data_IF_069694915800
#
_entry.id   IF_069694915800
#
_cell.length_a   1.000
_cell.length_b   1.000
_cell.length_c   1.000
_cell.angle_alpha   90.00
_cell.angle_beta   90.00
_cell.angle_gamma   90.00
#
_symmetry.space_group_name_H-M   'P 1'
#
loop_
_entity.id
_entity.type
_entity.pdbx_description
1 polymer ?
#
# COMPACT_ATOMS: atom_id res chain seq x y z
N UNK A 1 28.08 10.04 36.07
CA UNK A 1 28.70 8.56 35.82
C UNK A 1 27.51 7.52 35.77
N UNK A 2 26.73 6.92 34.71
CA UNK A 2 26.11 6.07 34.75
C UNK A 2 24.60 6.75 35.19
N UNK A 3 23.65 6.75 34.29
CA UNK A 3 22.90 5.86 33.50
C UNK A 3 21.82 4.70 34.26
N UNK A 4 20.47 5.63 34.31
CA UNK A 4 19.47 4.94 34.34
C UNK A 4 18.35 5.05 34.01
N UNK A 5 18.06 5.38 33.14
CA UNK A 5 16.97 5.45 31.72
C UNK A 5 16.02 4.23 32.04
N UNK A 6 15.27 4.03 32.95
CA UNK A 6 14.61 2.83 32.93
C UNK A 6 13.22 3.17 31.71
N UNK A 7 13.53 2.23 30.52
CA UNK A 7 12.53 1.77 29.03
C UNK A 7 10.89 1.58 29.82
N UNK A 8 10.30 2.40 29.78
CA UNK A 8 9.13 2.53 29.86
C UNK A 8 8.06 2.12 28.53
N UNK A 9 8.52 0.76 28.39
CA UNK A 9 8.20 0.37 27.35
C UNK A 9 6.67 0.21 27.74
N UNK A 10 5.44 0.87 27.12
CA UNK A 10 4.16 1.49 27.55
C UNK A 10 3.77 0.37 26.18
N UNK A 11 3.27 -1.06 26.94
CA UNK A 11 2.66 -1.91 26.12
C UNK A 11 1.26 -1.52 26.08
N UNK A 12 0.87 -1.18 24.80
CA UNK A 12 -0.47 -0.46 24.41
C UNK A 12 -0.23 -0.91 22.63
N UNK A 13 -0.57 -2.74 22.52
CA UNK A 13 -2.03 -2.46 22.10
C UNK A 13 -1.89 -2.51 21.10
N UNK A 14 -1.09 -2.95 20.02
CA UNK A 14 -1.75 -3.23 18.48
C UNK A 14 -3.23 -4.23 17.91
N UNK A 15 -4.03 -2.49 18.03
CA UNK A 15 -5.39 -2.75 17.38
C UNK A 15 -5.26 -2.87 15.93
N UNK A 16 -4.18 -3.75 15.20
CA UNK A 16 -4.24 -4.43 13.55
C UNK A 16 -3.85 -5.53 13.95
N UNK A 17 -4.10 -6.65 14.96
CA UNK A 17 -3.12 -7.61 15.01
C UNK A 17 -3.98 -8.37 16.57
N UNK A 18 -5.25 -9.10 16.13
CA UNK A 18 -5.76 -10.24 16.32
C UNK A 18 -7.03 -10.33 15.72
N UNK A 19 -6.98 -10.58 14.57
CA UNK A 19 -8.22 -11.50 14.15
C UNK A 19 -7.78 -12.72 14.09
N UNK A 20 -8.14 -13.87 14.84
CA UNK A 20 -7.18 -15.37 14.94
C UNK A 20 -6.90 -15.21 13.47
N UNK A 21 -5.70 -16.13 13.19
CA UNK A 21 -5.23 -16.03 12.13
C UNK A 21 -5.95 -17.51 11.60
N UNK A 22 -7.49 -17.30 11.45
CA UNK A 22 -8.76 -17.93 10.42
C UNK A 22 -7.75 -17.11 9.00
N UNK A 23 -7.59 -18.08 7.69
CA UNK A 23 -7.42 -18.06 6.63
C UNK A 23 -8.57 -17.11 6.11
N UNK A 24 -7.65 -15.89 6.04
CA UNK A 24 -8.38 -15.31 4.98
C UNK A 24 -9.02 -15.26 3.40
N UNK A 25 -9.65 -16.09 3.47
CA UNK A 25 -10.59 -16.35 2.59
C UNK A 25 -10.13 -15.84 1.08
N UNK A 26 -9.96 -16.02 0.05
CA UNK A 26 -9.60 -15.45 -1.06
C UNK A 26 -11.20 -14.23 -1.03
N UNK A 27 -10.60 -12.98 -1.36
CA UNK A 27 -11.58 -12.15 -1.57
C UNK A 27 -11.98 -12.25 -2.67
N UNK A 28 -13.28 -11.73 -2.98
CA UNK A 28 -13.43 -11.04 -4.49
C UNK A 28 -12.66 -9.97 -5.48
N UNK A 29 -12.40 -10.62 -6.91
CA UNK A 29 -11.34 -10.21 -7.55
C UNK A 29 -11.48 -8.51 -7.51
N UNK A 30 -11.55 -7.29 -7.52
CA UNK A 30 -11.16 -5.63 -7.18
C UNK A 30 -10.25 -5.89 -8.19
N UNK A 31 -10.51 -5.16 -9.59
CA UNK A 31 -9.17 -5.08 -10.71
C UNK A 31 -8.43 -3.63 -10.38
N UNK A 32 -7.09 -3.96 -10.20
CA UNK A 32 -6.30 -2.91 -9.38
C UNK A 32 -6.59 -1.63 -10.32
N UNK A 33 -6.27 -0.42 -9.63
CA UNK A 33 -6.27 0.79 -10.25
C UNK A 33 -4.68 1.28 -10.94
N UNK A 34 -4.82 2.39 -11.53
CA UNK A 34 -3.74 2.33 -12.37
C UNK A 34 -3.25 3.66 -12.90
N UNK A 35 -2.31 4.11 -12.47
CA UNK A 35 -1.33 5.77 -13.05
C UNK A 35 -0.10 5.56 -13.44
N UNK A 36 -0.68 6.77 -15.07
CA UNK A 36 0.81 6.91 -15.17
C UNK A 36 1.67 7.87 -15.12
N UNK A 37 2.51 7.57 -14.12
CA UNK A 37 3.59 8.61 -13.79
C UNK A 37 4.37 9.09 -14.71
N UNK A 38 4.48 10.68 -14.99
CA UNK A 38 5.06 11.60 -16.44
C UNK A 38 6.36 12.39 -15.32
N UNK A 39 7.52 12.36 -16.37
CA UNK A 39 8.60 12.97 -16.04
C UNK A 39 8.11 14.60 -15.71
N UNK A 40 9.06 14.80 -14.92
CA UNK A 40 9.34 16.13 -14.71
C UNK A 40 10.90 16.74 -14.82
N UNK A 41 11.17 17.84 -15.85
CA UNK A 41 12.53 18.30 -15.11
C UNK A 41 12.30 20.17 -14.55
N UNK A 42 11.14 20.31 -14.04
CA UNK A 42 10.59 21.07 -13.58
C UNK A 42 11.18 21.24 -11.90
N UNK A 43 12.17 21.74 -10.97
CA UNK A 43 12.12 21.80 -9.65
C UNK A 43 10.85 21.74 -8.75
N UNK A 44 10.84 20.58 -8.50
CA UNK A 44 9.72 20.81 -7.34
C UNK A 44 9.87 21.19 -6.01
N UNK A 45 9.48 22.48 -5.73
CA UNK A 45 9.84 23.71 -4.38
C UNK A 45 8.66 22.47 -3.17
N UNK A 46 9.02 21.91 -2.70
CA UNK A 46 8.36 21.14 -1.21
C UNK A 46 7.59 22.06 -0.41
N UNK A 47 6.47 22.38 -0.14
CA UNK A 47 6.43 23.60 0.24
C UNK A 47 4.54 23.53 0.91
N UNK A 48 3.88 22.21 -0.12
CA UNK A 48 2.63 21.19 0.54
C UNK A 48 2.18 21.91 -0.66
N UNK A 49 2.20 22.58 -1.78
CA UNK A 49 1.37 23.27 -2.22
C UNK A 49 1.17 23.08 -3.94
N UNK A 50 0.47 22.51 -4.66
CA UNK A 50 0.70 22.35 -6.49
C UNK A 50 0.62 23.52 -7.02
N UNK A 51 1.74 24.41 -6.55
CA UNK A 51 1.40 25.92 -7.33
C UNK A 51 2.51 26.02 -8.32
N UNK A 52 3.00 24.73 -8.71
CA UNK A 52 4.32 24.37 -10.10
C UNK A 52 3.62 23.85 -11.13
N UNK A 53 4.06 24.67 -12.40
CA UNK A 53 3.80 24.51 -13.43
C UNK A 53 3.74 22.80 -14.05
N UNK A 54 4.41 21.81 -13.28
CA UNK A 54 4.60 20.47 -13.44
C UNK A 54 2.96 19.66 -13.17
N UNK A 55 2.87 20.24 -11.62
CA UNK A 55 2.02 20.27 -10.79
C UNK A 55 0.25 20.22 -11.42
N UNK A 56 0.12 21.63 -12.17
CA UNK A 56 -0.97 21.67 -12.77
C UNK A 56 -1.02 20.95 -14.24
N UNK A 57 -0.25 20.21 -14.75
CA UNK A 57 -0.26 19.09 -15.93
C UNK A 57 -0.15 17.65 -15.42
N UNK A 58 0.13 17.37 -14.31
CA UNK A 58 0.19 16.20 -13.89
C UNK A 58 -1.46 16.00 -14.09
N UNK A 59 -1.62 14.69 -14.21
CA UNK A 59 -3.25 14.06 -13.57
C UNK A 59 -3.29 13.36 -12.27
N UNK A 60 -5.32 14.24 -12.02
CA UNK A 60 -5.27 13.27 -10.38
C UNK A 60 -5.64 11.98 -10.61
N UNK A 61 -5.24 11.34 -9.64
CA UNK A 61 -5.62 9.87 -9.68
C UNK A 61 -7.68 9.97 -9.58
N UNK A 62 -8.11 9.12 -9.49
CA UNK A 62 -9.80 8.96 -9.27
C UNK A 62 -9.37 9.07 -7.35
N UNK A 63 -10.60 9.40 -7.01
CA UNK A 63 -10.79 9.73 -5.53
C UNK A 63 -10.71 8.72 -4.82
N UNK A 64 -10.53 8.79 -3.48
CA UNK A 64 -10.18 7.21 -3.02
C UNK A 64 -11.81 6.50 -2.50
N UNK A 65 -12.19 5.84 -2.04
CA UNK A 65 -13.05 4.99 -1.61
C UNK A 65 -12.43 4.24 -0.67
N UNK A 66 -13.44 3.16 -0.11
CA UNK A 66 -13.36 2.48 1.15
C UNK A 66 -12.47 1.29 0.42
N UNK A 67 -11.76 0.64 1.91
CA UNK A 67 -10.51 -0.25 1.67
C UNK A 67 -11.57 -1.10 0.44
N UNK A 68 -13.19 -1.75 1.74
CA UNK A 68 -13.55 -2.88 1.05
C UNK A 68 -14.36 -2.47 0.10
N UNK A 69 -14.12 -1.14 -0.85
CA UNK A 69 -14.70 -0.85 -2.04
C UNK A 69 -16.26 -0.63 -1.85
N UNK A 70 -17.33 -0.77 -2.89
CA UNK A 70 -18.48 -1.09 -3.01
C UNK A 70 -19.21 -1.35 -1.30
N UNK A 71 -18.66 -1.91 -1.06
CA UNK A 71 -19.35 -2.50 0.37
C UNK A 71 -19.64 -1.53 1.40
N UNK A 72 -19.21 -1.03 1.75
CA UNK A 72 -18.91 0.54 2.22
C UNK A 72 -19.57 1.69 1.70
N UNK A 73 -19.89 2.42 1.70
CA UNK A 73 -20.35 3.90 1.58
C UNK A 73 -18.92 4.46 1.10
N UNK A 74 -19.00 5.57 0.04
CA UNK A 74 -18.01 6.36 -0.11
C UNK A 74 -17.67 7.23 0.61
N UNK A 75 -16.24 7.35 0.88
CA UNK A 75 -16.09 8.80 1.98
C UNK A 75 -16.51 10.24 1.87
N UNK A 76 -17.08 10.34 2.81
CA UNK A 76 -17.88 11.57 3.14
C UNK A 76 -16.84 13.08 2.77
N UNK A 77 -15.17 12.67 2.82
CA UNK A 77 -14.08 13.57 2.29
C UNK A 77 -13.45 13.29 1.43
N UNK A 78 -13.23 14.21 -0.25
CA UNK A 78 -12.31 13.32 -0.72
C UNK A 78 -11.02 13.39 -0.60
N UNK A 79 -10.68 12.59 -1.16
CA UNK A 79 -8.82 12.47 -0.98
C UNK A 79 -8.21 11.65 -2.42
N UNK A 80 -7.43 12.77 -3.09
CA UNK A 80 -7.01 12.48 -4.90
C UNK A 80 -5.61 12.76 -4.30
N UNK A 81 -4.59 12.03 -5.36
CA UNK A 81 -3.56 12.34 -5.48
C UNK A 81 -3.12 12.78 -7.03
N UNK A 82 -1.67 13.15 -7.04
CA UNK A 82 -0.68 13.73 -8.30
C UNK A 82 0.34 13.10 -8.20
N UNK A 83 0.93 12.45 -8.90
CA UNK A 83 2.56 12.21 -9.12
C UNK A 83 2.84 12.63 -10.50
N UNK A 84 4.30 12.21 -9.80
CA UNK A 84 5.55 13.01 -11.03
C UNK A 84 6.68 12.11 -10.72
N UNK A 85 7.51 11.80 -11.42
CA UNK A 85 9.02 12.08 -11.22
C UNK A 85 10.27 12.15 -12.21
N UNK A 86 11.26 12.51 -11.81
CA UNK A 86 12.56 12.83 -11.99
C UNK A 86 13.88 11.74 -12.18
N UNK A 87 14.89 11.89 -12.43
CA UNK A 87 15.72 11.35 -12.35
C UNK A 87 16.29 10.28 -11.25
N UNK A 88 16.16 11.16 -9.93
CA UNK A 88 16.35 10.53 -8.75
C UNK A 88 15.36 10.41 -7.93
N UNK A 89 14.27 11.09 -8.05
CA UNK A 89 12.87 10.70 -7.01
C UNK A 89 11.75 10.47 -7.64
N UNK A 90 10.84 9.76 -6.75
CA UNK A 90 9.35 10.17 -7.06
C UNK A 90 8.64 11.26 -6.31
N UNK A 91 8.02 11.77 -6.59
CA UNK A 91 7.09 13.08 -6.17
C UNK A 91 5.40 12.79 -6.27
N UNK A 92 5.24 12.99 -4.89
CA UNK A 92 3.78 12.86 -4.86
C UNK A 92 3.44 13.73 -3.92
N UNK A 93 2.02 14.30 -4.73
CA UNK A 93 1.36 15.32 -3.83
C UNK A 93 -0.53 14.43 -3.58
N UNK A 94 -0.31 14.59 -2.18
CA UNK A 94 -2.16 14.23 -2.39
C UNK A 94 -2.63 15.14 -1.60
N UNK A 95 -4.02 15.56 -1.84
CA UNK A 95 -5.10 16.59 -1.01
C UNK A 95 -6.11 16.21 -0.47
N UNK A 96 -6.52 16.29 0.81
CA UNK A 96 -7.42 15.58 1.61
C UNK A 96 -8.02 16.86 2.03
N UNK A 97 -9.70 16.89 1.72
CA UNK A 97 -10.92 17.23 2.75
C UNK A 97 -10.69 17.07 3.55
N UNK A 98 -10.80 17.40 5.11
CA UNK A 98 -11.31 17.52 5.97
C UNK A 98 -11.15 18.96 6.98
N UNK A 99 -12.58 18.60 7.50
CA UNK A 99 -13.30 19.61 8.19
C UNK A 99 -12.88 20.22 9.64
N UNK A 100 -12.37 19.17 10.33
CA UNK A 100 -11.93 19.11 11.49
C UNK A 100 -10.11 18.24 11.57
N UNK A 101 -9.10 19.39 10.89
CA UNK A 101 -8.05 18.38 10.75
C UNK A 101 -7.52 18.46 12.16
N UNK A 102 -6.69 17.08 12.77
CA UNK A 102 -6.34 16.77 14.06
C UNK A 102 -5.47 15.97 13.73
N UNK A 103 -4.56 16.37 14.49
CA UNK A 103 -2.96 15.29 14.89
C UNK A 103 -2.65 15.81 16.10
N UNK A 104 -2.03 14.87 16.80
CA UNK A 104 -1.35 14.63 18.33
C UNK A 104 0.09 14.11 18.22
N UNK A 105 0.43 13.60 17.01
CA UNK A 105 2.04 12.84 16.91
C UNK A 105 2.57 13.98 16.58
N UNK A 106 4.10 14.28 17.38
CA UNK A 106 5.09 15.03 16.95
C UNK A 106 6.26 14.09 16.46
N UNK A 107 6.62 12.84 17.37
CA UNK A 107 7.64 12.33 16.95
C UNK A 107 8.03 11.78 15.81
N UNK A 108 8.80 11.48 15.37
CA UNK A 108 9.11 10.71 14.27
C UNK A 108 9.24 8.84 14.73
N UNK A 109 8.89 8.30 13.88
CA UNK A 109 8.61 7.05 14.00
C UNK A 109 8.01 6.47 14.96
N UNK A 110 6.95 7.73 15.52
CA UNK A 110 5.78 7.06 16.36
C UNK A 110 4.43 6.20 15.47
N UNK A 111 3.74 5.62 16.08
CA UNK A 111 3.02 4.70 15.40
C UNK A 111 1.81 6.21 14.86
N UNK A 112 1.78 6.63 14.10
CA UNK A 112 1.22 7.62 13.39
C UNK A 112 -0.26 7.44 12.88
N UNK A 113 -0.62 5.95 12.47
CA UNK A 113 -2.01 5.88 12.74
C UNK A 113 -3.19 6.08 13.78
N UNK A 114 -2.41 6.20 14.77
CA UNK A 114 -3.43 6.71 15.74
C UNK A 114 -3.90 8.16 15.90
N UNK A 115 -3.26 9.18 14.75
CA UNK A 115 -4.08 10.33 14.27
C UNK A 115 -4.73 9.89 13.06
N UNK A 116 -5.46 11.12 12.35
CA UNK A 116 -5.40 11.36 11.09
C UNK A 116 -4.22 11.11 10.57
N UNK A 117 -3.86 10.28 8.93
CA UNK A 117 -2.90 10.77 8.70
C UNK A 117 -3.27 10.05 6.84
N UNK A 118 -1.69 10.05 6.18
CA UNK A 118 -1.71 10.02 4.95
C UNK A 118 -0.39 8.71 4.72
N UNK A 119 -1.00 7.66 4.54
CA UNK A 119 -0.19 6.55 4.20
C UNK A 119 0.16 6.03 2.74
N UNK A 120 1.67 5.85 2.71
CA UNK A 120 1.83 5.35 0.98
C UNK A 120 2.49 3.91 1.39
N UNK A 121 2.03 3.14 0.23
CA UNK A 121 2.50 1.26 0.40
C UNK A 121 3.44 1.47 -1.25
N UNK A 122 4.41 0.90 -1.18
CA UNK A 122 5.59 0.44 -2.22
C UNK A 122 5.61 -0.67 -2.60
N UNK A 123 5.72 -1.85 -3.20
CA UNK A 123 6.45 -2.90 -3.51
C UNK A 123 6.96 -2.91 -5.36
N UNK A 124 8.03 -2.41 -5.34
CA UNK A 124 9.01 -2.05 -6.26
C UNK A 124 8.80 -3.24 -7.72
N UNK A 125 9.29 -4.29 -7.17
CA UNK A 125 9.59 -5.26 -7.71
C UNK A 125 8.14 -6.86 -7.91
N UNK A 126 7.21 -5.83 -7.04
CA UNK A 126 6.23 -6.87 -7.05
C UNK A 126 5.68 -8.00 -6.69
N UNK A 127 7.36 -8.72 -5.90
CA UNK A 127 6.76 -10.08 -5.44
C UNK A 127 6.03 -10.32 -4.05
N UNK A 128 5.30 -9.02 -3.47
CA UNK A 128 4.14 -9.17 -2.47
C UNK A 128 5.51 -9.16 -1.23
N UNK A 129 6.47 -8.57 -1.14
CA UNK A 129 7.37 -9.29 0.26
C UNK A 129 8.35 -7.70 -0.36
N UNK A 130 9.08 -7.23 0.49
CA UNK A 130 10.52 -6.96 0.84
C UNK A 130 9.89 -5.42 0.46
N UNK A 131 8.71 -4.70 0.79
CA UNK A 131 7.97 -3.37 0.33
C UNK A 131 7.93 -2.79 1.78
N UNK A 132 7.67 -1.44 0.82
CA UNK A 132 7.57 -0.29 2.40
C UNK A 132 6.67 0.79 2.47
N UNK A 133 6.32 0.95 3.71
CA UNK A 133 5.38 2.00 4.12
C UNK A 133 6.53 3.60 4.87
N UNK A 134 5.07 4.27 3.83
CA UNK A 134 5.48 5.58 5.12
C UNK A 134 4.03 6.70 4.89
N UNK A 135 3.66 6.95 6.10
CA UNK A 135 2.80 7.44 7.14
C UNK A 135 3.34 9.03 7.35
N UNK A 136 2.48 9.79 6.98
CA UNK A 136 2.22 11.37 7.19
C UNK A 136 1.33 11.87 7.75
N UNK A 137 1.01 13.12 8.42
CA UNK A 137 0.02 13.13 9.44
C UNK A 137 0.37 14.92 8.91
N UNK A 138 -1.00 15.78 9.73
CA UNK A 138 -0.76 16.87 9.35
C UNK A 138 0.03 17.89 10.11
N UNK A 139 0.83 17.66 11.06
CA UNK A 139 1.92 17.82 11.76
C UNK A 139 3.29 18.14 10.52
N UNK A 140 3.53 17.15 9.27
CA UNK A 140 4.63 17.23 8.69
C UNK A 140 5.27 15.98 9.51
N UNK A 141 4.90 15.01 10.55
CA UNK A 141 5.52 13.71 11.08
C UNK A 141 5.66 12.54 10.04
N UNK A 142 6.85 12.03 10.08
CA UNK A 142 7.15 10.67 9.69
C UNK A 142 6.95 9.46 10.38
N UNK A 143 6.30 8.83 9.54
CA UNK A 143 7.08 7.27 10.15
C UNK A 143 6.95 6.77 8.90
N UNK A 144 8.08 5.92 9.21
CA UNK A 144 8.61 4.94 7.43
C UNK A 144 8.84 3.32 8.37
N UNK A 145 8.38 2.47 7.55
CA UNK A 145 8.87 1.34 8.01
C UNK A 145 9.43 0.09 6.58
N UNK A 146 10.19 -0.60 6.91
CA UNK A 146 10.29 -1.89 5.65
C UNK A 146 9.48 -3.10 6.08
N UNK A 147 8.99 -3.66 5.29
CA UNK A 147 8.62 -5.25 5.65
C UNK A 147 8.78 -6.25 5.12
N UNK A 148 10.03 -6.98 5.41
CA UNK A 148 10.75 -8.37 4.22
C UNK A 148 9.12 -9.19 3.74
N UNK A 149 8.16 -9.29 4.51
CA UNK A 149 6.94 -10.30 4.50
C UNK A 149 5.63 -9.77 5.09
N UNK A 150 4.39 -10.15 4.95
CA UNK A 150 3.53 -9.62 5.32
C UNK A 150 2.89 -10.21 6.54
N UNK A 151 2.23 -9.62 7.45
CA UNK A 151 2.02 -9.56 9.06
C UNK A 151 1.12 -11.06 9.09
N UNK A 152 0.11 -11.58 7.59
CA UNK A 152 -0.26 -12.69 7.50
C UNK A 152 0.84 -13.63 7.50
N UNK A 153 2.01 -13.46 6.96
CA UNK A 153 2.78 -14.75 6.93
C UNK A 153 3.96 -14.42 8.01
N UNK A 154 3.58 -13.76 9.48
CA UNK A 154 4.40 -13.53 10.69
C UNK A 154 5.87 -12.44 10.30
N UNK A 155 5.61 -11.82 9.13
CA UNK A 155 6.24 -10.58 9.04
C UNK A 155 6.45 -9.85 10.29
N UNK A 156 7.67 -9.03 10.21
CA UNK A 156 7.92 -8.52 11.56
C UNK A 156 8.13 -6.94 10.81
N UNK A 157 7.69 -5.69 11.21
CA UNK A 157 7.85 -4.26 10.64
C UNK A 157 9.67 -4.04 11.12
N UNK A 158 10.20 -3.66 10.24
CA UNK A 158 11.49 -3.01 10.49
C UNK A 158 11.29 -1.52 10.72
N UNK A 159 10.88 -0.92 11.81
CA UNK A 159 10.70 0.77 12.10
C UNK A 159 12.01 0.96 12.09
N UNK A 160 13.16 0.39 12.09
CA UNK A 160 14.74 1.02 12.19
C UNK A 160 15.33 1.28 10.61
N UNK A 161 14.71 0.87 9.91
CA UNK A 161 14.74 0.98 8.39
C UNK A 161 14.27 2.65 8.22
N UNK A 162 15.03 3.76 7.47
CA UNK A 162 14.57 5.24 7.08
C UNK A 162 14.81 5.50 5.93
N UNK A 163 13.47 5.79 5.39
CA UNK A 163 13.53 6.28 3.95
C UNK A 163 14.65 7.39 3.70
N UNK A 164 15.96 6.90 2.97
CA UNK A 164 17.04 8.32 3.79
C UNK A 164 16.97 9.03 2.27
N UNK A 165 17.19 10.64 2.31
CA UNK A 165 17.01 11.63 2.06
C UNK A 165 15.52 12.22 1.43
N UNK A 166 14.40 11.34 1.81
CA UNK A 166 13.28 11.58 1.65
C UNK A 166 13.03 12.88 2.27
N UNK A 167 12.54 13.84 1.28
CA UNK A 167 11.33 15.59 1.77
C UNK A 167 10.81 15.34 1.85
N UNK A 168 9.65 16.22 2.80
CA UNK A 168 7.94 15.76 3.19
C UNK A 168 7.82 17.56 3.06
N UNK A 169 6.81 17.89 3.05
CA UNK A 169 5.99 19.35 3.64
C UNK A 169 4.79 18.96 3.33
N UNK A 170 4.00 19.75 4.50
CA UNK A 170 2.27 19.58 4.80
C UNK A 170 2.14 20.92 4.25
N UNK A 171 0.61 21.34 4.09
CA UNK A 171 -0.02 23.17 3.89
C UNK A 171 -1.25 22.27 4.09
N UNK A 172 -2.18 23.42 5.53
CA UNK A 172 -3.19 23.30 5.60
C UNK A 172 -4.35 24.42 5.23
N UNK A 173 -5.16 24.45 4.52
CA UNK A 173 -6.26 25.78 4.16
C UNK A 173 -7.24 25.34 5.50
N UNK A 174 -6.96 25.67 6.36
CA UNK A 174 -7.83 25.75 7.79
C UNK A 174 -7.11 26.11 8.84
N UNK A 175 -7.24 25.79 9.94
CA UNK A 175 -6.40 25.04 11.73
C UNK A 175 -6.34 24.10 12.32
N UNK A 176 -5.24 23.80 12.26
CA UNK A 176 -5.07 22.43 13.14
C UNK A 176 -5.65 22.52 14.17
N UNK A 177 -6.43 21.14 15.05
CA UNK A 177 -6.05 21.25 15.97
C UNK A 177 -7.33 22.34 16.95
N UNK A 178 -7.86 23.09 16.28
CA UNK A 178 -8.86 24.12 16.88
C UNK A 178 -10.47 23.90 16.86
N UNK A 179 -11.19 23.33 17.68
CA UNK A 179 -12.39 22.57 17.79
C UNK A 179 -13.19 23.60 17.73
N UNK A 180 -14.65 23.67 16.66
CA UNK A 180 -15.21 24.73 16.66
C UNK A 180 -15.40 25.60 15.73
N UNK A 181 -14.30 25.64 14.81
CA UNK A 181 -14.19 25.75 13.44
C UNK A 181 -14.28 24.76 12.05
N UNK A 182 -14.16 25.23 11.21
CA UNK A 182 -14.76 24.14 10.09
C UNK A 182 -13.12 24.59 9.07
N UNK A 183 -12.58 23.43 8.86
CA UNK A 183 -11.40 23.20 8.00
C UNK A 183 -11.98 23.25 6.72
N UNK A 184 -11.00 23.40 5.57
CA UNK A 184 -11.28 22.95 4.08
C UNK A 184 -10.64 21.32 3.75
N UNK A 185 -9.44 21.59 4.07
CA UNK A 185 -8.10 20.60 3.64
C UNK A 185 -6.78 20.86 4.42
N UNK A 186 -6.23 19.69 3.78
CA UNK A 186 -4.86 19.45 4.14
C UNK A 186 -4.22 19.10 3.21
N UNK A 187 -2.35 19.19 2.61
CA UNK A 187 -2.24 18.70 1.29
C UNK A 187 -0.86 17.94 2.06
N UNK A 188 -0.20 16.87 1.41
CA UNK A 188 1.10 16.60 1.54
C UNK A 188 1.88 16.38 -0.06
N UNK A 189 2.92 17.07 0.20
CA UNK A 189 4.08 16.89 -0.51
C UNK A 189 5.17 15.95 -0.27
N UNK A 190 5.75 15.11 -1.00
CA UNK A 190 6.81 14.17 -0.88
C UNK A 190 7.82 13.81 -2.22
N UNK A 191 8.76 14.22 -2.15
CA UNK A 191 10.05 13.80 -2.97
C UNK A 191 10.46 12.54 -2.16
N UNK A 192 10.35 11.31 -2.76
CA UNK A 192 11.33 10.13 -2.14
C UNK A 192 12.37 9.57 -3.08
N UNK A 193 13.61 9.33 -3.12
CA UNK A 193 14.64 9.04 -3.55
C UNK A 193 14.38 7.57 -4.13
N UNK A 194 14.74 7.18 -5.28
CA UNK A 194 14.46 6.02 -5.91
C UNK A 194 15.75 5.24 -4.88
N UNK A 195 16.41 5.48 -5.13
CA UNK A 195 17.62 5.08 -3.63
C UNK A 195 16.79 4.41 -2.40
N UNK A 196 16.09 4.79 -1.56
CA UNK A 196 15.03 4.37 -0.26
C UNK A 196 14.68 3.66 -0.57
N UNK A 197 14.31 2.97 -1.75
CA UNK A 197 13.62 1.80 -1.82
C UNK A 197 14.21 0.53 -2.25
N UNK A 198 15.87 0.65 -2.32
CA UNK A 198 17.23 -0.03 -2.91
C UNK A 198 17.71 -0.48 -1.04
N UNK A 199 17.90 -1.82 -1.42
CA UNK A 199 18.68 -2.76 -0.89
C UNK A 199 20.66 -2.65 -1.13
N UNK A 200 21.05 -2.27 -0.22
CA UNK A 200 22.77 -2.62 -0.56
C UNK A 200 23.59 -2.04 -1.68
N UNK A 201 23.68 -2.69 -2.75
CA UNK A 201 24.57 -1.77 -3.89
C UNK A 201 23.09 -1.72 -5.01
N UNK A 202 22.05 -2.05 -4.78
CA UNK A 202 21.36 -1.80 -5.41
C UNK A 202 20.87 -0.51 -6.13
N UNK A 203 20.91 -0.36 -7.05
CA UNK A 203 20.78 0.76 -8.07
C UNK A 203 19.63 0.99 -8.86
N UNK A 204 18.48 1.26 -8.38
CA UNK A 204 17.10 1.54 -8.52
C UNK A 204 16.94 2.81 -9.82
N UNK A 205 17.24 2.59 -10.97
CA UNK A 205 17.17 3.00 -12.23
C UNK A 205 15.90 2.91 -12.80
N UNK A 206 14.62 3.47 -12.72
CA UNK A 206 13.61 3.88 -13.71
C UNK A 206 13.64 3.77 -15.10
N UNK A 207 13.51 2.94 -15.76
CA UNK A 207 13.24 3.36 -17.23
C UNK A 207 11.68 3.38 -17.78
N UNK A 208 11.65 4.07 -19.20
CA UNK A 208 9.77 3.98 -19.47
C UNK A 208 9.20 2.73 -19.79
N UNK A 209 8.40 2.79 -19.40
CA UNK A 209 6.91 1.78 -19.11
C UNK A 209 7.64 0.69 -17.49
N UNK A 210 8.55 0.66 -16.89
CA UNK A 210 8.69 0.38 -15.35
C UNK A 210 7.19 0.46 -14.95
N UNK A 211 6.93 -0.56 -14.42
CA UNK A 211 5.76 -0.76 -13.84
C UNK A 211 6.33 -1.16 -11.90
N UNK A 212 5.27 -0.47 -10.87
CA UNK A 212 5.40 -0.94 -9.57
C UNK A 212 4.17 -0.90 -9.19
N UNK A 213 4.56 -2.16 -8.03
CA UNK A 213 2.50 -2.05 -7.03
C UNK A 213 3.13 -0.71 -5.93
N UNK A 214 1.84 0.11 -6.13
CA UNK A 214 1.42 1.12 -4.92
C UNK A 214 0.51 1.24 -4.95
N UNK A 215 0.36 1.68 -3.26
CA UNK A 215 -1.03 2.25 -3.37
C UNK A 215 -1.21 3.45 -1.99
N UNK A 216 -2.13 3.62 -1.67
CA UNK A 216 -2.26 5.04 -0.43
C UNK A 216 -3.33 4.16 0.50
N UNK A 217 -3.47 4.80 1.21
CA UNK A 217 -4.51 5.05 2.49
C UNK A 217 -4.62 6.58 3.43
N UNK A 218 -5.97 6.85 3.50
CA UNK A 218 -5.85 7.93 4.74
C UNK A 218 -6.90 7.61 5.63
N UNK A 219 -5.96 7.71 6.63
CA UNK A 219 -6.57 6.59 8.00
C UNK A 219 -7.18 7.95 8.71
N UNK A 220 -8.90 7.83 8.93
CA UNK A 220 -9.74 8.90 9.25
C UNK A 220 -10.23 8.63 10.65
N UNK A 221 -10.01 8.97 11.66
CA UNK A 221 -10.98 9.00 12.84
C UNK A 221 -12.16 9.63 13.23
N UNK A 222 -13.28 9.33 13.28
CA UNK A 222 -14.39 9.97 13.86
C UNK A 222 -13.69 10.52 15.26
N UNK A 223 -14.36 12.25 15.49
CA UNK A 223 -13.75 12.70 16.79
C UNK A 223 -14.92 13.53 17.17
N UNK A 224 -14.95 13.34 18.37
CA UNK A 224 -15.60 14.58 19.44
C UNK A 224 -15.00 15.42 19.87
N UNK A 225 -15.79 16.66 20.10
CA UNK A 225 -15.42 17.76 20.77
C UNK A 225 -15.61 17.55 22.32
N UNK A 226 -14.63 17.35 23.14
CA UNK A 226 -14.72 17.74 24.66
C UNK A 226 -13.68 18.45 25.49
N UNK A 227 -14.16 19.42 26.22
CA UNK A 227 -13.51 20.36 26.72
C UNK A 227 -12.40 20.65 26.03
N UNK A 228 -12.98 21.85 24.69
CA UNK A 228 -12.34 22.26 23.24
C UNK A 228 -11.05 21.91 22.88
N UNK A 229 -11.24 19.77 23.20
CA UNK A 229 -10.09 19.25 22.32
C UNK A 229 -11.22 18.15 21.30
N UNK A 230 -10.42 17.86 20.29
CA UNK A 230 -10.84 16.74 19.96
C UNK A 230 -10.27 15.43 20.34
N UNK A 231 -11.48 14.65 20.39
CA UNK A 231 -10.77 13.16 21.47
C UNK A 231 -11.64 12.15 20.64
N UNK A 232 -10.86 11.05 20.06
CA UNK A 232 -11.63 10.20 19.72
C UNK A 232 -13.18 9.66 19.98
N UNK A 233 -13.98 9.46 18.83
CA UNK A 233 -15.11 8.97 18.91
C UNK A 233 -15.13 7.20 19.92
N UNK A 234 -15.92 7.84 20.79
CA UNK A 234 -16.26 5.58 21.06
C UNK A 234 -17.66 5.70 21.35
N UNK A 235 -17.27 4.41 21.13
CA UNK A 235 -18.53 3.25 21.56
C UNK A 235 -19.07 3.46 22.71
N UNK A 236 -20.74 3.65 23.13
CA UNK A 236 -20.82 3.98 24.17
C UNK A 236 -21.28 2.56 25.19
N UNK A 237 -21.13 1.41 24.21
CA UNK A 237 -21.43 1.05 25.45
C UNK A 237 -20.25 -0.14 26.02
N UNK A 238 -18.99 0.06 25.36
CA UNK A 238 -17.44 -0.64 25.59
C UNK A 238 -16.37 0.74 26.09
N UNK A 239 -17.08 1.11 25.93
CA UNK A 239 -15.95 3.13 25.87
C UNK A 239 -14.97 3.20 24.88
N UNK A 240 -14.83 2.21 24.28
CA UNK A 240 -13.47 2.14 23.46
C UNK A 240 -13.74 3.09 22.33
N UNK A 241 -12.40 3.58 21.53
CA UNK A 241 -12.62 4.13 19.86
C UNK A 241 -13.28 3.14 19.24
N UNK A 242 -13.91 4.20 18.59
CA UNK A 242 -14.78 3.45 16.80
C UNK A 242 -13.44 3.25 15.92
N UNK A 243 -13.92 1.85 14.90
CA UNK A 243 -12.87 1.67 14.02
C UNK A 243 -11.95 2.84 13.41
N UNK A 244 -11.27 3.03 12.88
CA UNK A 244 -10.49 4.44 12.10
C UNK A 244 -11.52 3.89 10.66
N UNK A 245 -11.71 4.80 9.71
CA UNK A 245 -11.91 4.69 8.76
C UNK A 245 -10.59 4.41 7.65
N UNK A 246 -10.70 3.55 6.56
CA UNK A 246 -9.21 3.41 5.92
C UNK A 246 -10.02 3.43 4.66
N UNK A 247 -9.66 4.78 3.85
CA UNK A 247 -9.68 5.61 2.66
C UNK A 247 -9.24 4.58 1.88
N UNK A 248 -8.37 4.37 0.28
CA UNK A 248 -7.49 4.27 -0.01
C UNK A 248 -8.24 4.36 -1.45
N UNK A 249 -6.68 4.53 -2.68
CA UNK A 249 -6.70 4.63 -3.81
C UNK A 249 -7.42 3.91 -4.26
N UNK A 250 -6.53 2.50 -4.51
CA UNK A 250 -7.17 0.84 -4.98
C UNK A 250 -7.88 0.41 -4.12
N UNK A 251 -9.16 -0.06 -4.43
CA UNK A 251 -10.02 -0.88 -3.25
C UNK A 251 -9.08 -2.49 -3.33
N UNK A 252 -9.21 -3.04 -2.34
CA UNK A 252 -8.48 -4.46 -1.92
C UNK A 252 -9.44 -5.18 -1.42
N UNK A 253 -10.62 -4.94 -1.36
CA UNK A 253 -11.72 -5.60 -0.68
C UNK A 253 -11.40 -6.30 0.22
N UNK A 254 -10.35 -5.94 1.65
CA UNK A 254 -10.18 -6.64 2.63
C UNK A 254 -9.64 -5.75 3.32
N UNK A 255 -9.75 -5.33 4.60
CA UNK A 255 -9.29 -4.56 5.70
C UNK A 255 -8.26 -4.91 5.98
N UNK A 256 -7.16 -4.76 5.16
CA UNK A 256 -5.56 -5.44 5.56
C UNK A 256 -4.71 -4.81 4.02
N UNK A 257 -3.67 -3.61 4.71
CA UNK A 257 -3.23 -2.64 3.65
C UNK A 257 -1.72 -3.75 3.40
N UNK A 258 -1.71 -4.82 4.34
CA UNK A 258 -0.44 -5.44 4.26
C UNK A 258 -0.61 -6.28 2.61
N UNK A 259 -1.26 -6.42 2.12
CA UNK A 259 -1.55 -6.68 0.91
C UNK A 259 -1.26 -6.65 -0.52
N UNK A 260 -0.17 -6.72 -0.89
CA UNK A 260 0.79 -5.80 -2.18
C UNK A 260 0.22 -6.49 -3.16
N UNK A 261 -0.39 -7.80 -3.48
CA UNK A 261 -0.91 -8.27 -4.54
C UNK A 261 -2.30 -7.73 -5.04
N UNK A 262 -2.89 -6.98 -3.82
CA UNK A 262 -4.05 -6.14 -3.88
C UNK A 262 -4.31 -4.52 -4.72
N UNK A 263 -3.03 -3.74 -4.20
CA UNK A 263 -2.53 -2.67 -4.76
C UNK A 263 -2.55 -1.99 -6.10
N UNK A 264 -2.21 -1.15 -6.38
CA UNK A 264 -2.62 -0.31 -7.31
C UNK A 264 -1.34 -0.69 -8.43
N UNK A 265 -1.26 0.05 -9.46
CA UNK A 265 -0.10 0.39 -10.80
C UNK A 265 0.38 1.25 -10.70
N UNK A 266 1.61 1.48 -10.57
CA UNK A 266 2.34 3.03 -11.17
C UNK A 266 3.18 2.14 -12.59
N UNK A 267 2.65 3.01 -12.96
CA UNK A 267 3.46 3.09 -14.60
C UNK A 267 4.30 4.21 -14.62
N UNK A 268 5.74 4.03 -14.92
CA UNK A 268 7.23 5.36 -15.06
C UNK A 268 6.94 5.94 -16.73
N UNK A 269 6.33 6.69 -17.25
CA UNK A 269 6.28 7.30 -18.32
C UNK A 269 7.58 8.46 -18.43
N UNK A 270 8.59 8.03 -19.64
CA UNK A 270 9.38 9.06 -19.54
C UNK A 270 9.19 10.17 -20.77
N UNK A 271 7.99 10.49 -21.06
CA UNK A 271 8.06 11.40 -21.52
C UNK A 271 7.30 12.56 -20.54
N UNK A 272 7.74 14.04 -20.56
CA UNK A 272 7.11 14.65 -19.85
C UNK A 272 6.56 15.21 -19.40
N UNK A 273 5.51 15.04 -18.38
CA UNK A 273 4.43 14.86 -17.78
C UNK A 273 3.71 17.10 -18.55
N UNK A 274 2.26 16.40 -19.04
CA UNK A 274 1.14 17.21 -20.40
C UNK A 274 2.10 16.89 -21.55
N UNK A 275 2.42 15.63 -21.43
CA UNK A 275 3.13 14.64 -23.50
C UNK A 275 1.29 14.32 -23.29
N UNK A 276 0.83 14.17 -24.97
CA UNK A 276 -0.20 13.29 -25.11
C UNK A 276 -0.48 12.11 -24.35
N UNK A 277 -1.04 11.74 -23.95
CA UNK A 277 -1.66 10.42 -22.81
C UNK A 277 -1.09 9.35 -23.55
N UNK A 278 -0.05 8.35 -22.58
CA UNK A 278 -0.37 6.95 -22.92
C UNK A 278 -1.18 6.09 -22.32
N UNK A 279 -1.20 4.88 -22.98
CA UNK A 279 -2.41 3.56 -22.47
C UNK A 279 -1.40 2.77 -22.82
N UNK A 280 -0.61 2.78 -21.13
CA UNK A 280 0.02 1.41 -20.59
C UNK A 280 -1.26 0.39 -20.28
N UNK A 281 -1.19 -0.98 -20.80
CA UNK A 281 -2.12 -1.80 -20.04
C UNK A 281 -1.17 -2.91 -19.34
N UNK A 282 -1.79 -2.80 -18.15
CA UNK A 282 -1.28 -4.76 -17.08
C UNK A 282 -0.90 -5.53 -17.84
N UNK A 283 0.41 -5.90 -18.30
CA UNK A 283 0.78 -7.48 -18.67
C UNK A 283 -0.21 -8.43 -18.20
N UNK A 284 -0.82 -9.18 -19.49
CA UNK A 284 -1.49 -10.23 -19.04
C UNK A 284 -0.98 -11.15 -17.99
N UNK A 285 0.49 -11.65 -17.60
CA UNK A 285 1.17 -12.26 -17.04
C UNK A 285 0.35 -11.73 -14.95
N UNK A 286 0.66 -10.29 -14.75
CA UNK A 286 -0.05 -10.10 -13.81
C UNK A 286 -1.60 -10.68 -13.50
N UNK A 287 -2.72 -10.22 -14.43
CA UNK A 287 -4.02 -10.86 -14.34
C UNK A 287 -3.61 -12.65 -13.78
N UNK A 288 -3.31 -13.11 -14.93
CA UNK A 288 -2.82 -14.77 -15.02
C UNK A 288 -2.60 -15.19 -13.40
N UNK A 289 -1.66 -14.46 -12.52
CA UNK A 289 -0.88 -14.39 -11.36
C UNK A 289 -2.33 -14.54 -9.81
N UNK A 290 -3.82 -14.50 -10.18
CA UNK A 290 -4.61 -14.43 -9.61
C UNK A 290 -5.12 -15.51 -9.42
N UNK A 291 -4.58 -17.00 -9.96
CA UNK A 291 -4.54 -18.34 -10.14
C UNK A 291 -3.28 -18.86 -9.27
N UNK A 292 -2.30 -18.15 -9.22
CA UNK A 292 -1.03 -18.32 -8.29
C UNK A 292 -2.08 -17.77 -6.94
N UNK A 293 -2.45 -17.17 -6.90
CA UNK A 293 -3.00 -16.65 -5.46
C UNK A 293 -4.19 -17.56 -5.08
N UNK A 294 -5.13 -17.81 -5.87
CA UNK A 294 -6.07 -19.26 -5.59
C UNK A 294 -5.46 -20.20 -5.00
N UNK A 295 -4.19 -20.26 -5.47
CA UNK A 295 -3.56 -21.51 -4.85
C UNK A 295 -3.14 -21.40 -3.84
N UNK A 296 -2.41 -20.36 -3.27
CA UNK A 296 -2.21 -19.88 -2.09
C UNK A 296 -3.31 -19.70 -0.98
N UNK A 297 -4.19 -19.27 -1.27
CA UNK A 297 -5.59 -19.16 -0.32
C UNK A 297 -5.85 -20.51 -0.09
N UNK A 298 -6.13 -21.31 -0.82
CA UNK A 298 -6.38 -22.70 -0.99
C UNK A 298 -4.90 -23.40 -0.49
N UNK A 299 -4.19 -23.61 -0.09
CA UNK A 299 -3.35 -24.53 0.52
C UNK A 299 -3.31 -23.75 2.30
N UNK A 300 -3.60 -22.27 2.10
CA UNK A 300 -3.57 -21.98 3.79
C UNK A 300 -4.89 -22.81 4.35
N UNK A 301 -6.22 -22.56 3.51
CA UNK A 301 -7.21 -23.24 3.81
C UNK A 301 -6.83 -24.38 4.61
N UNK A 302 -5.98 -25.49 3.58
CA UNK A 302 -5.58 -26.84 3.33
C UNK A 302 -4.83 -27.55 4.72
N UNK A 303 -4.04 -26.54 5.19
CA UNK A 303 -2.42 -26.53 5.78
C UNK A 303 -3.44 -26.40 7.32
N UNK A 304 -4.33 -25.51 7.35
CA UNK A 304 -5.19 -25.25 8.78
C UNK A 304 -6.60 -26.74 9.00
N UNK A 305 -6.83 -27.14 8.31
CA UNK A 305 -7.19 -27.94 8.47
C UNK A 305 -6.96 -29.50 8.45
N UNK A 306 -5.82 -29.69 8.12
CA UNK A 306 -5.09 -31.08 8.00
C UNK A 306 -3.58 -31.44 8.41
N UNK A 307 -3.49 -29.89 8.90
CA UNK A 307 -1.87 -29.35 9.56
C UNK A 307 -0.16 -29.89 8.52
N UNK A 308 -0.92 -29.60 7.35
CA UNK A 308 0.07 -30.14 6.22
C UNK A 308 -0.41 -29.58 4.94
N UNK A 309 0.45 -28.87 4.08
CA UNK A 309 0.10 -28.92 2.64
C UNK A 309 -0.10 -30.00 1.73
N UNK A 310 -1.21 -29.29 0.82
CA UNK A 310 -1.65 -30.23 -0.56
C UNK A 310 -0.33 -30.46 -1.17
N UNK A 311 -0.49 -31.74 -1.38
CA UNK A 311 0.71 -32.25 -2.96
C UNK A 311 0.41 -32.44 -3.74
N UNK A 312 -1.19 -32.14 -4.04
CA UNK A 312 -1.75 -31.99 -5.60
C UNK A 312 -2.64 -30.84 -5.86
N UNK A 313 -2.44 -30.55 -6.66
CA UNK A 313 -4.03 -29.25 -7.23
C UNK A 313 -5.04 -30.03 -7.09
N UNK A 314 -4.65 -31.18 -7.32
CA UNK A 314 -6.76 -31.63 -7.05
C UNK A 314 -6.69 -31.80 -5.50
N UNK A 315 -5.73 -31.81 -4.84
CA UNK A 315 -6.22 -31.95 -3.18
C UNK A 315 -6.98 -30.74 -2.91
N UNK A 316 -6.56 -29.48 -3.44
CA UNK A 316 -6.96 -28.55 -3.64
C UNK A 316 -8.46 -28.24 -3.86
N UNK A 317 -8.96 -28.57 -4.88
CA UNK A 317 -10.28 -29.03 -5.75
C UNK A 317 -9.79 -28.27 -7.15
N UNK A 318 -8.80 -27.89 -7.16
CA UNK A 318 -8.26 -27.68 -9.06
C UNK A 318 -8.06 -28.57 -9.45
N UNK A 319 -8.64 -28.45 -10.87
CA UNK A 319 -8.78 -29.50 -11.90
C UNK A 319 -8.52 -28.78 -12.78
N UNK A 320 -9.04 -27.26 -13.28
CA UNK A 320 -8.60 -26.57 -14.50
C UNK A 320 -7.14 -26.06 -14.72
N UNK A 321 -6.39 -26.66 -15.00
CA UNK A 321 -4.85 -26.46 -14.47
C UNK A 321 -4.34 -25.35 -16.08
N UNK A 322 -5.48 -25.45 -16.87
CA UNK A 322 -5.42 -24.73 -18.34
C UNK A 322 -6.04 -23.45 -18.74
N UNK A 323 -6.07 -22.21 -18.46
CA UNK A 323 -7.09 -21.26 -18.55
C UNK A 323 -5.81 -20.12 -19.58
N UNK A 324 -6.74 -19.04 -20.52
CA UNK A 324 -6.07 -18.35 -21.23
C UNK A 324 -6.75 -16.82 -20.27
N UNK A 325 -5.40 -15.78 -20.62
CA UNK A 325 -5.76 -14.10 -20.26
C UNK A 325 -5.30 -13.36 -21.45
N UNK A 326 -5.93 -12.76 -21.67
CA UNK A 326 -6.07 -11.71 -23.13
C UNK A 326 -5.21 -12.55 -24.38
N UNK A 327 -6.03 -13.59 -24.40
CA UNK A 327 -5.41 -14.52 -25.64
C UNK A 327 -4.16 -15.74 -25.15
N UNK A 328 -3.25 -15.62 -24.07
CA UNK A 328 -2.57 -16.08 -23.99
C UNK A 328 -2.52 -16.82 -22.98
N UNK A 329 -2.41 -18.34 -23.18
CA UNK A 329 -2.73 -19.63 -22.85
C UNK A 329 -1.39 -19.84 -21.81
N UNK A 330 -1.75 -20.52 -20.67
CA UNK A 330 -1.05 -20.55 -19.59
C UNK A 330 -1.59 -22.28 -18.87
N UNK A 331 -0.33 -22.50 -18.15
CA UNK A 331 -0.25 -23.90 -17.51
C UNK A 331 -0.12 -23.70 -16.41
N UNK A 332 -0.95 -23.97 -15.17
CA UNK A 332 -0.62 -24.35 -14.07
C UNK A 332 -0.10 -25.58 -13.38
N UNK A 333 0.73 -25.42 -12.74
CA UNK A 333 1.53 -26.60 -11.71
C UNK A 333 2.07 -26.12 -10.62
N UNK A 334 2.49 -27.44 -9.61
CA UNK A 334 2.38 -27.22 -8.37
C UNK A 334 3.58 -28.61 -7.84
N UNK A 335 4.69 -27.91 -7.14
CA UNK A 335 5.18 -29.15 -6.55
C UNK A 335 5.03 -28.86 -4.97
N UNK A 336 4.83 -29.44 -3.87
CA UNK A 336 4.80 -29.59 -2.76
C UNK A 336 5.18 -31.26 -1.74
N UNK A 337 5.66 -30.62 -0.62
CA UNK A 337 5.82 -31.55 0.23
C UNK A 337 5.15 -31.42 1.67
N UNK A 338 5.30 -32.04 2.96
CA UNK A 338 4.34 -31.69 3.98
C UNK A 338 4.29 -30.29 4.64
N UNK A 339 5.41 -30.39 4.07
CA UNK A 339 6.09 -28.19 4.74
C UNK A 339 6.20 -27.15 3.99
N UNK A 340 6.38 -27.65 2.90
CA UNK A 340 6.24 -26.32 1.60
C UNK A 340 5.93 -26.87 0.01
N UNK A 341 5.58 -25.91 -0.49
CA UNK A 341 5.34 -25.67 -2.00
C UNK A 341 5.60 -24.11 -2.87
N UNK A 342 5.31 -25.01 -4.19
CA UNK A 342 5.79 -23.85 -5.53
C UNK A 342 4.50 -23.99 -5.95
N UNK A 343 3.59 -23.36 -6.80
CA UNK A 343 2.88 -23.36 -7.42
C UNK A 343 3.68 -22.07 -8.94
N UNK A 344 3.28 -22.46 -10.06
CA UNK A 344 4.23 -21.83 -11.39
C UNK A 344 2.70 -22.09 -12.23
N UNK A 345 2.89 -20.63 -12.91
CA UNK A 345 2.06 -20.75 -14.13
C UNK A 345 3.26 -20.05 -14.83
N UNK A 346 2.74 -21.14 -16.13
CA UNK A 346 4.01 -20.51 -17.89
C UNK A 346 2.93 -20.90 -18.81
N UNK A 347 3.27 -19.97 -19.95
CA UNK A 347 2.91 -20.11 -20.84
C UNK A 347 3.81 -21.25 -22.02
N UNK A 348 2.98 -21.22 -22.94
CA UNK A 348 3.54 -22.48 -24.11
C UNK A 348 4.93 -22.23 -24.08
N UNK A 349 5.70 -20.96 -24.01
CA UNK A 349 6.72 -20.56 -25.11
C UNK A 349 7.69 -20.70 -23.85
N UNK A 350 7.27 -20.69 -22.27
CA UNK A 350 8.34 -21.05 -21.02
C UNK A 350 8.79 -19.54 -21.13
N UNK A 351 8.83 -18.32 -22.06
CA UNK A 351 9.40 -16.99 -21.89
C UNK A 351 8.24 -16.48 -20.33
N UNK A 352 7.14 -16.86 -20.37
CA UNK A 352 6.09 -15.86 -19.40
C UNK A 352 6.44 -17.01 -18.36
N UNK A 353 7.54 -17.02 -17.68
CA UNK A 353 6.88 -17.74 -16.05
C UNK A 353 6.97 -17.10 -14.97
N UNK A 354 5.96 -17.30 -13.70
CA UNK A 354 5.74 -16.90 -12.59
C UNK A 354 5.75 -17.91 -11.69
N UNK A 355 6.30 -17.76 -10.40
CA UNK A 355 5.96 -18.96 -9.32
C UNK A 355 5.06 -17.79 -8.18
N UNK A 356 4.92 -18.71 -7.30
CA UNK A 356 4.12 -18.49 -5.76
C UNK A 356 4.87 -19.36 -4.99
N UNK A 357 5.09 -19.30 -3.77
CA UNK A 357 5.72 -20.22 -2.55
C UNK A 357 4.88 -19.81 -1.62
N UNK A 358 4.97 -20.93 -0.57
CA UNK A 358 4.45 -21.12 0.75
C UNK A 358 4.25 -20.05 1.65
N UNK A 359 4.85 -18.77 1.49
CA UNK A 359 5.00 -17.69 1.79
C UNK A 359 4.04 -16.52 1.15
N UNK A 360 3.68 -17.00 0.29
CA UNK A 360 3.11 -16.09 -1.15
C UNK A 360 4.15 -15.26 -1.31
N UNK A 361 5.43 -14.73 -1.78
CA UNK A 361 6.42 -14.67 -2.48
C UNK A 361 6.52 -14.64 -3.54
N UNK A 362 5.96 -13.67 -4.68
CA UNK A 362 5.42 -14.40 -6.36
C UNK A 362 7.50 -13.93 -6.76
N UNK A 363 7.61 -14.59 -7.84
CA UNK A 363 9.09 -15.28 -8.48
C UNK A 363 8.93 -15.11 -9.75
N UNK A 364 9.61 -13.81 -10.66
CA UNK A 364 9.27 -13.88 -11.61
C UNK A 364 10.69 -14.49 -12.55
N UNK A 365 10.40 -15.69 -13.21
CA UNK A 365 11.25 -16.23 -13.98
C UNK A 365 12.03 -15.36 -15.73
N UNK A 366 12.70 -14.68 -15.16
CA UNK A 366 13.50 -14.25 -16.25
C UNK A 366 14.60 -14.50 -16.77
N UNK A 367 14.30 -15.52 -17.37
CA UNK A 367 16.03 -16.26 -18.25
C UNK A 367 15.99 -15.60 -18.88
#
# INVERSE_FOLDING_TARGET
>A
MSQRIRHVIAGLGLACLSLPSYAQKKAAYLAPRQYHVYQTTTPIKLDGKPDEAAWQKAEWSQDFTDIEGDKQAAPAMRTRLKMLWDKDNLYILAELEDQNIWATLHQHDTIIYHDNDFEIFVDPDGDAHQYFELEINPYNTVMDLFMPKPYRENGDALMNWDAQGMRTATHIDGTLNKPGDKDKKWTVEMAIPFSAFGFFNQHIRIKDSTMWRINFSRVEWDTDIVNGKYVKRTDKATGKPLPEHNWVWSPQGIINMHAPEKWGYLFFVQRPVGSTPVKLSIPPIEEAKERLWEVYYQQREYRQSHGRYAASLSELGITETTFTVTGITYTLSMEAISGQYTAIISDKSGVHKVGIDQEGKVTSGTR
#
